data_IF_212588081913
#
_entry.id   IF_212588081913
#
_cell.length_a   1.000
_cell.length_b   1.000
_cell.length_c   1.000
_cell.angle_alpha   90.00
_cell.angle_beta   90.00
_cell.angle_gamma   90.00
#
_symmetry.space_group_name_H-M   'P 1'
#
loop_
_entity.id
_entity.type
_entity.pdbx_description
1 polymer ?
#
# COMPACT_ATOMS: atom_id res chain seq x y z
N UNK A 1 10.80 7.30 6.71
CA UNK A 1 11.64 6.52 6.68
C UNK A 1 12.38 6.72 5.34
N UNK A 2 13.31 5.74 4.84
CA UNK A 2 13.92 5.87 3.78
C UNK A 2 14.76 5.23 3.11
N UNK A 3 15.15 5.15 1.50
CA UNK A 3 15.56 3.69 1.08
C UNK A 3 14.05 3.06 0.90
N UNK A 4 14.31 1.90 0.86
CA UNK A 4 13.40 1.14 0.77
C UNK A 4 11.91 0.82 1.30
N UNK A 5 12.63 1.43 2.84
CA UNK A 5 11.14 1.94 3.62
C UNK A 5 10.24 3.20 3.31
N UNK A 6 10.92 3.89 2.60
CA UNK A 6 10.61 5.48 2.35
C UNK A 6 8.95 5.13 1.87
N UNK A 7 7.99 5.93 2.10
CA UNK A 7 6.75 6.05 1.36
C UNK A 7 5.97 7.05 0.90
N UNK A 8 5.06 7.33 -0.14
CA UNK A 8 4.47 7.57 -0.82
C UNK A 8 3.03 7.20 -1.37
N UNK A 9 2.51 8.30 -1.58
CA UNK A 9 1.45 8.45 -2.18
C UNK A 9 0.00 8.60 -1.02
N UNK A 10 -1.07 8.45 -1.35
CA UNK A 10 -2.17 8.44 -0.38
C UNK A 10 -2.07 6.92 0.50
N UNK A 11 -1.82 5.65 -0.43
CA UNK A 11 -1.67 4.64 -0.32
C UNK A 11 -0.42 4.44 0.93
N UNK A 12 0.43 5.22 1.01
CA UNK A 12 2.01 4.81 1.59
C UNK A 12 2.74 4.34 1.39
N UNK A 13 2.49 4.21 -0.15
CA UNK A 13 3.10 2.66 -0.46
C UNK A 13 4.62 2.72 0.12
N UNK A 14 5.42 1.73 0.17
CA UNK A 14 6.75 1.34 0.42
C UNK A 14 7.77 1.46 -1.10
N UNK A 15 8.55 2.24 -0.71
CA UNK A 15 9.78 2.05 -2.36
C UNK A 15 9.98 0.88 -2.72
N UNK A 16 10.30 -0.21 -1.58
CA UNK A 16 10.58 -2.06 -2.17
C UNK A 16 9.06 -1.86 -2.93
N UNK A 17 8.48 -2.30 -2.84
CA UNK A 17 7.26 -2.45 -3.55
C UNK A 17 6.83 -2.03 -4.75
N UNK A 18 7.39 -0.25 -4.56
CA UNK A 18 6.95 -0.09 -6.03
C UNK A 18 8.39 0.70 -6.96
N UNK A 19 9.59 -0.09 -6.82
CA UNK A 19 11.04 -0.47 -7.67
C UNK A 19 10.75 -2.04 -7.97
N UNK A 20 10.22 -2.82 -7.40
CA UNK A 20 10.03 -4.19 -8.09
C UNK A 20 8.86 -4.81 -8.36
N UNK A 21 7.87 -4.13 -8.71
CA UNK A 21 6.37 -4.29 -9.26
C UNK A 21 5.67 -3.33 -9.84
N UNK A 22 5.99 -2.16 -10.33
CA UNK A 22 5.66 -1.24 -11.13
C UNK A 22 6.43 -0.89 -11.62
N UNK A 23 5.59 -0.16 -13.15
CA UNK A 23 6.34 0.09 -14.26
C UNK A 23 7.23 1.09 -14.68
N UNK A 24 6.73 1.78 -13.83
CA UNK A 24 7.29 3.57 -13.60
C UNK A 24 8.70 3.73 -13.01
N UNK A 25 9.26 2.75 -11.42
CA UNK A 25 9.90 2.56 -11.13
C UNK A 25 11.03 1.34 -10.93
N UNK A 26 10.62 0.36 -11.72
CA UNK A 26 11.03 -0.93 -12.26
C UNK A 26 12.59 -0.70 -11.66
N UNK A 27 12.99 -1.52 -11.30
CA UNK A 27 14.51 -1.90 -11.14
C UNK A 27 15.53 -0.95 -10.98
N UNK A 28 14.79 0.43 -10.26
CA UNK A 28 15.53 1.28 -9.90
C UNK A 28 16.37 0.62 -8.09
N UNK A 29 17.39 1.36 -8.04
CA UNK A 29 18.02 1.25 -6.78
C UNK A 29 17.12 1.49 -5.58
N UNK A 30 17.85 0.61 -4.28
CA UNK A 30 17.31 1.48 -3.02
C UNK A 30 17.74 2.98 -2.50
N UNK A 31 18.45 3.23 -3.50
CA UNK A 31 18.53 4.84 -3.29
C UNK A 31 17.96 5.87 -3.59
N UNK A 32 17.44 5.73 -4.44
CA UNK A 32 16.84 6.48 -5.48
C UNK A 32 15.44 6.76 -5.54
N UNK A 33 15.12 6.21 -3.66
CA UNK A 33 14.01 6.12 -3.39
C UNK A 33 12.77 7.71 -3.56
N UNK A 34 13.68 8.58 -3.26
CA UNK A 34 13.13 10.90 -3.66
C UNK A 34 12.22 10.21 -4.97
N UNK A 35 12.50 9.47 -5.85
CA UNK A 35 11.50 9.29 -6.96
C UNK A 35 10.53 9.07 -7.02
N UNK A 36 10.06 8.52 -5.90
CA UNK A 36 8.74 7.89 -5.39
C UNK A 36 8.48 8.99 -5.06
N UNK A 37 8.54 10.30 -4.89
CA UNK A 37 7.66 11.63 -4.35
C UNK A 37 6.79 12.19 -5.08
N UNK A 38 6.78 11.67 -6.74
CA UNK A 38 5.99 12.12 -7.79
C UNK A 38 4.63 11.75 -7.45
N UNK A 39 4.36 10.40 -6.47
CA UNK A 39 3.46 9.95 -6.35
C UNK A 39 2.43 10.58 -5.38
N UNK A 40 3.04 11.50 -4.44
CA UNK A 40 2.57 12.69 -3.54
C UNK A 40 1.73 13.74 -4.25
N UNK A 41 2.18 13.70 -5.68
CA UNK A 41 1.34 15.05 -6.25
C UNK A 41 0.79 14.56 -7.49
N UNK A 42 0.91 13.07 -8.40
CA UNK A 42 -0.16 12.68 -9.20
C UNK A 42 -1.24 11.72 -8.45
N UNK A 43 -2.26 11.56 -8.39
CA UNK A 43 -3.27 10.52 -7.92
C UNK A 43 -3.47 9.41 -9.19
N UNK A 44 -2.97 10.12 -10.02
CA UNK A 44 -3.44 8.94 -11.25
C UNK A 44 -2.24 8.14 -11.09
N UNK A 45 -0.85 8.32 -11.33
CA UNK A 45 0.01 7.90 -11.55
C UNK A 45 0.36 6.65 -9.86
N UNK A 46 -0.24 7.44 -8.74
CA UNK A 46 -0.26 6.58 -7.39
C UNK A 46 -1.39 5.31 -7.59
N UNK A 47 -2.57 5.76 -7.95
CA UNK A 47 -3.56 4.94 -8.31
C UNK A 47 -3.25 3.55 -9.11
N UNK A 48 -2.09 4.26 -10.11
CA UNK A 48 -1.65 2.84 -11.00
C UNK A 48 -0.82 1.87 -10.38
N UNK A 49 0.01 2.41 -10.19
CA UNK A 49 1.61 2.05 -9.16
C UNK A 49 0.52 0.88 -7.98
N UNK A 50 -0.06 1.53 -7.51
CA UNK A 50 -0.92 0.55 -6.22
C UNK A 50 -1.90 -1.03 -7.25
N UNK A 51 -2.30 -0.60 -8.34
CA UNK A 51 -2.81 -1.77 -9.06
C UNK A 51 -2.08 -2.26 -9.60
N UNK A 52 -0.37 -1.99 -10.57
CA UNK A 52 0.32 -2.69 -10.46
C UNK A 52 0.89 -3.54 -9.87
N UNK A 53 1.27 -3.15 -8.83
CA UNK A 53 2.29 -3.67 -7.45
C UNK A 53 1.04 -5.00 -7.26
N UNK A 54 -0.12 -4.58 -6.45
CA UNK A 54 -0.75 -5.61 -6.19
C UNK A 54 -1.48 -7.09 -7.51
N UNK A 55 -1.35 -6.48 -9.00
CA UNK A 55 -1.69 -7.58 -9.92
C UNK A 55 -0.45 -8.05 -9.98
N UNK A 56 1.43 -7.87 -9.68
CA UNK A 56 2.48 -8.45 -9.86
C UNK A 56 2.29 -9.84 -8.41
N UNK A 57 1.83 -8.89 -7.42
CA UNK A 57 2.73 -10.03 -6.04
C UNK A 57 1.03 -10.69 -5.80
N UNK A 58 -0.54 -10.65 -6.54
CA UNK A 58 -1.40 -10.94 -5.98
C UNK A 58 -1.32 -10.81 -4.33
N UNK A 59 -3.06 -10.15 -4.25
CA UNK A 59 -3.47 -9.99 -3.32
C UNK A 59 -2.85 -10.08 -1.73
N UNK A 60 -2.51 -11.49 -0.95
CA UNK A 60 -1.92 -11.65 -0.14
C UNK A 60 -0.62 -11.32 0.45
N UNK A 61 0.43 -11.65 -0.84
CA UNK A 61 1.93 -11.35 -0.56
C UNK A 61 1.55 -9.87 -0.92
N UNK A 62 0.91 -8.56 -1.79
CA UNK A 62 0.78 -7.31 -1.75
C UNK A 62 0.49 -7.00 -0.45
N UNK A 63 -0.51 -7.09 0.32
CA UNK A 63 -0.47 -6.75 1.87
C UNK A 63 0.61 -7.27 2.66
N UNK A 64 1.04 -8.36 2.64
CA UNK A 64 2.59 -8.41 3.26
C UNK A 64 3.31 -7.58 2.92
N UNK A 65 3.82 -7.34 2.10
CA UNK A 65 4.93 -6.78 1.42
C UNK A 65 4.34 -5.13 1.47
N UNK A 66 3.12 -4.64 1.49
CA UNK A 66 2.96 -3.26 1.72
C UNK A 66 2.68 -3.25 3.29
N UNK A 67 2.31 -3.76 3.98
CA UNK A 67 2.59 -4.13 5.58
C UNK A 67 3.96 -3.96 5.71
N UNK A 68 4.87 -4.94 5.73
CA UNK A 68 6.29 -4.92 6.18
C UNK A 68 7.26 -5.73 5.41
N UNK A 69 7.01 -4.29 4.20
CA UNK A 69 8.43 -4.49 3.26
C UNK A 69 8.40 -6.06 2.25
N UNK A 70 10.01 -6.21 1.96
CA UNK A 70 10.44 -7.43 1.56
C UNK A 70 10.22 -8.66 3.16
N UNK A 71 10.34 -7.99 4.08
CA UNK A 71 9.95 -9.62 5.32
C UNK A 71 8.76 -10.10 4.98
N UNK A 72 7.90 -8.96 4.91
CA UNK A 72 6.17 -9.31 4.83
C UNK A 72 5.80 -10.07 4.05
N UNK A 73 6.56 -9.84 2.76
CA UNK A 73 6.52 -10.56 1.46
C UNK A 73 6.74 -11.79 1.55
N UNK A 74 7.99 -12.31 2.34
CA UNK A 74 8.29 -13.73 2.61
C UNK A 74 7.38 -14.40 3.68
N UNK A 75 6.29 -13.55 4.82
CA UNK A 75 6.03 -14.40 5.26
C UNK A 75 4.35 -13.02 5.47
N UNK A 76 3.40 -13.44 4.53
CA UNK A 76 2.53 -12.80 4.19
C UNK A 76 1.53 -12.53 5.69
N UNK A 77 1.46 -13.91 6.25
CA UNK A 77 0.24 -14.33 7.05
C UNK A 77 0.68 -14.35 9.14
N UNK A 78 1.77 -13.30 9.16
CA UNK A 78 1.88 -13.05 10.42
C UNK A 78 0.82 -12.52 10.93
N UNK A 79 0.31 -12.25 12.43
CA UNK A 79 -0.80 -11.57 13.27
C UNK A 79 -0.93 -10.30 12.51
N UNK A 80 0.06 -9.87 13.00
CA UNK A 80 0.22 -8.25 12.44
C UNK A 80 -0.20 -7.76 10.76
N UNK A 81 -0.15 -8.95 10.25
CA UNK A 81 -0.08 -8.75 8.41
C UNK A 81 -1.69 -8.83 8.32
N UNK A 82 -2.56 -10.12 8.91
CA UNK A 82 -3.64 -10.50 9.19
C UNK A 82 -4.13 -9.17 9.74
N UNK A 83 -4.01 -8.89 10.84
CA UNK A 83 -4.71 -7.81 11.68
C UNK A 83 -4.83 -6.44 10.58
N UNK A 84 -3.69 -5.82 9.65
CA UNK A 84 -4.09 -4.79 8.75
C UNK A 84 -4.71 -5.52 7.96
N UNK A 85 -4.86 -6.60 6.90
CA UNK A 85 -5.73 -7.08 6.19
C UNK A 85 -7.40 -6.95 6.65
N UNK A 86 -7.48 -7.49 7.61
CA UNK A 86 -8.60 -7.40 8.46
C UNK A 86 -9.34 -5.56 8.73
N UNK A 87 -8.55 -5.43 9.27
CA UNK A 87 -8.79 -3.96 9.20
C UNK A 87 -9.03 -3.02 7.79
N UNK A 88 -8.71 -3.23 6.90
CA UNK A 88 -8.52 -2.53 5.65
C UNK A 88 -10.18 -3.39 4.73
N UNK A 89 -10.15 -4.93 5.15
CA UNK A 89 -11.85 -5.54 4.78
C UNK A 89 -12.72 -5.04 5.18
N UNK A 90 -11.99 -4.93 6.43
CA UNK A 90 -14.08 -3.83 7.61
C UNK A 90 -14.38 -2.46 7.11
N UNK A 91 -13.19 -1.36 6.72
CA UNK A 91 -13.14 -0.31 6.29
C UNK A 91 -13.48 -0.71 4.88
N UNK A 92 -13.60 -1.58 3.90
CA UNK A 92 -14.35 -1.80 2.81
C UNK A 92 -15.90 -2.22 3.07
N UNK A 93 -16.13 -3.31 4.08
CA UNK A 93 -17.28 -3.35 4.08
C UNK A 93 -17.84 -2.46 4.89
N UNK A 94 -18.03 -1.40 5.81
CA UNK A 94 -18.23 -0.43 5.85
C UNK A 94 -18.87 0.82 4.63
N UNK A 95 -17.69 0.62 3.91
CA UNK A 95 -17.92 1.85 2.52
C UNK A 95 -19.34 1.22 1.69
N UNK A 96 -19.08 -0.65 1.70
CA UNK A 96 -20.11 -0.65 0.73
C UNK A 96 -21.46 -1.13 1.10
N UNK A 97 -21.75 -0.74 2.41
CA UNK A 97 -22.69 -1.20 2.94
C UNK A 97 -23.69 -0.34 3.00
N UNK A 98 -23.21 1.56 2.23
CA UNK A 98 -24.50 2.63 1.80
C UNK A 98 -23.75 3.16 0.73
N UNK A 99 -24.24 3.30 -0.17
CA UNK A 99 -23.84 4.60 -0.82
C UNK A 99 -23.41 5.79 -0.70
N UNK A 100 -23.92 6.18 0.44
CA UNK A 100 -23.76 7.49 0.86
C UNK A 100 -22.74 8.12 1.38
N UNK A 101 -21.54 7.04 2.02
CA UNK A 101 -20.30 6.38 2.59
C UNK A 101 -18.92 6.66 1.30
N UNK A 102 -19.43 6.44 -0.07
CA UNK A 102 -19.05 6.90 -1.01
C UNK A 102 -18.72 8.57 -1.29
N UNK A 103 -19.11 9.16 -0.93
CA UNK A 103 -19.33 10.49 -1.35
C UNK A 103 -19.77 11.22 -0.08
N UNK A 104 -20.01 11.03 1.26
CA UNK A 104 -20.23 11.75 2.40
C UNK A 104 -18.49 11.99 3.21
N UNK A 105 -18.66 12.78 4.03
CA UNK A 105 -17.06 13.00 5.07
C UNK A 105 -17.42 11.94 6.05
N UNK A 106 -17.73 10.85 5.80
CA UNK A 106 -17.78 9.84 7.01
C UNK A 106 -16.42 9.09 6.90
N UNK A 107 -15.56 9.18 7.80
CA UNK A 107 -14.17 8.49 8.08
C UNK A 107 -14.09 7.13 8.98
N UNK A 108 -14.53 5.69 8.21
CA UNK A 108 -14.40 4.48 9.35
C UNK A 108 -12.72 4.83 9.57
N UNK A 109 -12.75 4.32 10.62
CA UNK A 109 -10.90 3.52 11.22
C UNK A 109 -11.00 2.56 12.24
N UNK A 110 -9.66 1.69 11.92
CA UNK A 110 -9.52 0.93 12.78
C UNK A 110 -7.80 1.14 13.13
N UNK A 111 -7.90 1.11 14.45
CA UNK A 111 -6.37 1.11 15.57
C UNK A 111 -5.75 0.29 14.61
N UNK A 112 -4.55 0.56 13.80
CA UNK A 112 -3.60 -0.72 13.49
C UNK A 112 -2.20 0.16 13.96
N UNK A 113 -1.49 -0.50 14.87
CA UNK A 113 -0.50 0.14 15.29
C UNK A 113 0.62 0.17 14.51
N UNK A 114 1.40 1.46 14.29
CA UNK A 114 2.77 1.82 13.58
C UNK A 114 3.56 0.91 13.60
N UNK A 115 4.27 0.46 12.47
CA UNK A 115 4.95 -0.36 12.16
C UNK A 115 6.78 0.76 11.13
#
# INVERSE_FOLDING_TARGET
KSGDAANFGIFKQNWFMLRTSTSQFKDQPASDSDDGAVLNKDLKADIKARHESQKFYGTEKWFGGHRNGESGLNNPDTVDINTYKSGVSWIQDQLASDPKYLKDDTRFWVNVTPI
#
